data_IF_166373443491
#
_entry.id   IF_166373443491
#
_cell.length_a   1.000
_cell.length_b   1.000
_cell.length_c   1.000
_cell.angle_alpha   90.00
_cell.angle_beta   90.00
_cell.angle_gamma   90.00
#
_symmetry.space_group_name_H-M   'P 1'
#
loop_
_entity.id
_entity.type
_entity.pdbx_description
1 polymer ?
#
# COMPACT_ATOMS: atom_id res chain seq x y z
N UNK A 1 47.85 63.98 -14.91
CA UNK A 1 47.41 63.80 -13.56
C UNK A 1 47.90 62.45 -12.92
N UNK A 2 48.46 62.82 -11.83
CA UNK A 2 48.55 62.00 -10.62
C UNK A 2 49.33 60.57 -10.96
N UNK A 3 50.45 59.74 -10.33
CA UNK A 3 50.94 59.53 -9.37
C UNK A 3 50.13 58.64 -8.43
N UNK A 4 50.98 57.49 -7.91
CA UNK A 4 51.66 56.61 -7.97
C UNK A 4 51.42 55.07 -8.38
N UNK A 5 52.45 53.75 -8.37
CA UNK A 5 53.81 53.72 -8.08
C UNK A 5 53.54 52.51 -6.88
N UNK A 6 54.21 51.53 -7.19
CA UNK A 6 55.02 50.35 -6.69
C UNK A 6 54.12 49.38 -5.64
N UNK A 7 54.73 48.19 -5.63
CA UNK A 7 54.99 46.97 -5.10
C UNK A 7 54.57 46.60 -4.16
N UNK A 8 54.19 44.93 -3.33
CA UNK A 8 55.18 43.90 -3.61
C UNK A 8 54.53 42.74 -2.83
N UNK A 9 55.43 41.48 -3.40
CA UNK A 9 55.14 40.08 -2.68
C UNK A 9 53.84 39.47 -1.72
N UNK A 10 53.89 38.30 -1.77
CA UNK A 10 54.20 37.33 -1.23
C UNK A 10 53.27 35.87 -1.45
N UNK A 11 53.99 34.41 -1.02
CA UNK A 11 53.80 33.32 -1.75
C UNK A 11 53.25 32.61 -0.58
N UNK A 12 51.62 32.24 -0.85
CA UNK A 12 51.33 30.88 0.09
C UNK A 12 51.00 30.04 -0.73
N UNK A 13 51.33 28.53 -0.25
CA UNK A 13 51.14 27.17 -0.82
C UNK A 13 50.58 26.50 0.00
N UNK A 14 49.50 25.93 -0.52
CA UNK A 14 48.62 25.05 -0.62
C UNK A 14 48.33 24.32 1.16
N UNK A 15 47.39 23.39 1.50
CA UNK A 15 47.07 22.37 0.62
C UNK A 15 45.84 21.26 1.01
N UNK A 16 45.31 20.54 0.59
CA UNK A 16 44.55 19.57 1.33
C UNK A 16 43.28 20.04 1.30
N UNK A 17 42.07 18.78 0.52
CA UNK A 17 41.07 18.23 0.92
C UNK A 17 39.57 19.22 1.01
N UNK A 18 38.75 18.21 -0.11
CA UNK A 18 37.88 17.67 0.03
C UNK A 18 37.32 16.51 -0.62
N UNK A 19 37.11 15.17 0.19
CA UNK A 19 36.28 14.63 -0.94
C UNK A 19 34.94 14.74 -0.27
N UNK A 20 34.23 15.44 -1.70
CA UNK A 20 33.00 15.96 -1.45
C UNK A 20 32.54 14.52 -2.18
N UNK A 21 31.84 13.51 -1.15
CA UNK A 21 31.61 12.41 -1.64
C UNK A 21 30.41 12.03 -1.86
N UNK A 22 30.35 12.17 -3.45
CA UNK A 22 28.60 11.81 -3.94
C UNK A 22 28.63 10.36 -4.57
N UNK A 23 27.52 10.42 -4.40
CA UNK A 23 27.03 8.66 -4.31
C UNK A 23 26.32 7.82 -2.75
N UNK A 24 25.67 8.00 -2.28
CA UNK A 24 24.60 7.11 -1.83
C UNK A 24 23.15 7.07 -1.05
N UNK A 25 22.47 9.01 -1.28
CA UNK A 25 21.42 8.98 -0.44
C UNK A 25 20.80 8.19 -1.45
N UNK A 26 20.36 6.81 -0.89
CA UNK A 26 19.29 6.07 -1.40
C UNK A 26 18.00 6.92 -0.70
N UNK A 27 16.77 7.61 -1.55
CA UNK A 27 16.09 8.08 -1.36
C UNK A 27 14.64 6.85 -0.94
N UNK A 28 14.53 7.13 0.10
CA UNK A 28 13.86 6.50 1.18
C UNK A 28 12.42 6.69 1.20
N UNK A 29 11.10 6.17 0.35
CA UNK A 29 10.02 6.74 0.02
C UNK A 29 8.92 6.25 1.31
N UNK A 30 8.58 7.50 1.16
CA UNK A 30 7.43 7.65 2.84
C UNK A 30 6.58 6.43 2.43
N UNK A 31 6.33 6.06 3.97
CA UNK A 31 5.25 4.79 4.53
C UNK A 31 3.79 5.00 3.45
N UNK A 32 3.59 6.40 3.41
CA UNK A 32 2.14 6.33 2.38
C UNK A 32 2.67 6.03 0.92
N UNK A 33 3.71 6.54 0.23
CA UNK A 33 4.23 6.16 -1.33
C UNK A 33 4.18 4.72 -1.05
N UNK A 34 4.65 3.95 0.22
CA UNK A 34 4.98 2.67 -0.02
C UNK A 34 3.86 1.65 -0.37
N UNK A 35 2.66 2.26 0.85
CA UNK A 35 1.13 1.83 0.98
C UNK A 35 0.46 1.91 -0.56
N UNK A 36 0.64 2.74 -1.28
CA UNK A 36 0.06 3.43 -2.30
C UNK A 36 0.88 2.30 -3.11
N UNK A 37 2.38 1.73 -3.41
CA UNK A 37 2.51 0.70 -4.16
C UNK A 37 1.87 -1.07 -3.88
N UNK A 38 1.95 -0.66 -2.44
CA UNK A 38 1.54 -2.34 -2.22
C UNK A 38 -0.10 -2.15 -2.34
N UNK A 39 -0.77 -1.21 -2.36
CA UNK A 39 -2.15 -1.27 -2.69
C UNK A 39 -2.33 -1.58 -4.24
N UNK A 40 -1.26 -0.82 -5.19
CA UNK A 40 -1.25 -1.11 -6.56
C UNK A 40 -0.62 -2.79 -6.90
N UNK A 41 -0.13 -3.06 -6.08
CA UNK A 41 0.21 -4.74 -6.25
C UNK A 41 -1.18 -5.27 -6.24
N UNK A 42 -1.70 -4.85 -4.90
CA UNK A 42 -3.27 -5.72 -4.47
C UNK A 42 -3.98 -5.81 -5.34
N UNK A 43 -4.54 -4.69 -6.10
CA UNK A 43 -5.31 -4.66 -7.14
C UNK A 43 -4.85 -5.39 -8.25
N UNK A 44 -4.06 -5.74 -9.14
CA UNK A 44 -3.06 -6.03 -10.05
C UNK A 44 -3.01 -7.58 -9.83
N UNK A 45 -2.82 -7.87 -8.93
CA UNK A 45 -3.23 -8.92 -8.00
C UNK A 45 -4.40 -9.77 -7.76
N UNK A 46 -5.47 -9.35 -7.87
CA UNK A 46 -6.93 -8.74 -7.65
C UNK A 46 -7.49 -9.44 -9.28
N UNK A 47 -7.44 -7.99 -10.11
CA UNK A 47 -7.43 -8.74 -11.29
C UNK A 47 -6.92 -9.53 -11.97
N UNK A 48 -5.32 -10.23 -11.80
CA UNK A 48 -5.10 -11.11 -12.37
C UNK A 48 -5.78 -12.44 -11.67
N UNK A 49 -6.58 -12.59 -10.75
CA UNK A 49 -7.20 -13.34 -10.14
C UNK A 49 -5.50 -14.30 -9.70
N UNK A 50 -4.44 -13.84 -9.18
CA UNK A 50 -3.13 -14.56 -9.17
C UNK A 50 -3.25 -15.19 -7.19
N UNK A 51 -2.72 -16.82 -7.07
CA UNK A 51 -2.94 -16.79 -5.89
C UNK A 51 -2.06 -16.26 -5.27
N UNK A 52 -0.72 -15.83 -5.32
CA UNK A 52 0.38 -14.59 -5.01
C UNK A 52 -0.50 -13.57 -4.07
N UNK A 53 -1.52 -13.43 -3.91
CA UNK A 53 -2.60 -12.20 -3.51
C UNK A 53 -2.98 -12.88 -1.95
N UNK A 54 -2.75 -13.67 -1.77
CA UNK A 54 -3.10 -14.50 -0.45
C UNK A 54 -1.67 -14.59 0.57
N UNK A 55 -0.43 -14.08 -0.23
CA UNK A 55 0.83 -14.04 0.35
C UNK A 55 1.06 -12.53 0.81
N UNK A 56 -0.03 -11.31 0.81
CA UNK A 56 -0.25 -10.14 1.13
C UNK A 56 -0.61 -10.26 2.34
N UNK A 57 -1.35 -10.80 3.18
CA UNK A 57 -2.30 -11.17 4.31
C UNK A 57 -1.41 -11.63 5.75
N UNK A 58 -0.99 -10.62 6.50
CA UNK A 58 -0.91 -11.27 7.94
C UNK A 58 -1.65 -12.71 8.20
N UNK A 59 -0.58 -13.78 9.36
CA UNK A 59 -1.52 -14.94 9.65
C UNK A 59 -2.79 -14.79 10.59
N UNK A 60 -2.70 -13.81 11.29
CA UNK A 60 -3.44 -13.06 12.05
C UNK A 60 -4.18 -11.96 12.02
N UNK A 61 -4.09 -11.88 10.38
CA UNK A 61 -5.03 -10.67 9.97
C UNK A 61 -6.31 -10.60 9.95
N UNK A 62 -7.34 -10.27 10.17
CA UNK A 62 -8.55 -9.88 10.30
C UNK A 62 -9.42 -9.19 9.48
N UNK A 63 -9.89 -10.41 9.06
CA UNK A 63 -11.16 -10.10 7.05
C UNK A 63 -12.40 -10.38 7.79
N UNK A 64 -13.26 -9.07 7.26
CA UNK A 64 -14.39 -8.76 7.89
C UNK A 64 -15.29 -8.74 6.45
N UNK A 65 -16.13 -9.19 6.42
CA UNK A 65 -16.74 -9.57 5.19
C UNK A 65 -18.38 -9.50 5.85
N UNK A 66 -19.06 -8.23 5.69
CA UNK A 66 -20.19 -8.05 5.87
C UNK A 66 -21.16 -8.23 4.39
N UNK A 67 -22.78 -9.26 4.25
CA UNK A 67 -23.37 -9.09 3.30
C UNK A 67 -24.87 -9.20 3.65
N UNK A 68 -25.13 -8.32 2.95
CA UNK A 68 -26.71 -8.07 3.30
C UNK A 68 -27.67 -9.03 2.18
N UNK A 69 -28.32 -10.01 3.30
CA UNK A 69 -29.26 -10.55 2.52
C UNK A 69 -30.56 -10.36 1.60
N UNK A 70 -31.40 -10.97 0.31
CA UNK A 70 -32.32 -10.29 0.06
C UNK A 70 -33.54 -10.37 0.83
N UNK A 71 -33.34 -10.68 1.97
CA UNK A 71 -34.33 -10.18 2.88
C UNK A 71 -34.29 -9.00 3.77
N UNK A 72 -33.20 -8.38 3.61
CA UNK A 72 -32.45 -7.10 4.54
C UNK A 72 -32.01 -7.58 5.98
N UNK A 73 -31.77 -9.08 5.86
CA UNK A 73 -31.33 -10.04 7.03
C UNK A 73 -29.07 -9.36 6.58
N UNK A 74 -28.52 -8.30 7.39
CA UNK A 74 -27.18 -8.34 7.57
C UNK A 74 -26.56 -10.06 7.53
N UNK A 75 -25.42 -10.54 7.59
CA UNK A 75 -24.61 -10.93 8.28
C UNK A 75 -23.15 -10.73 7.80
N UNK A 76 -22.12 -10.74 9.22
CA UNK A 76 -21.37 -10.47 9.44
C UNK A 76 -20.16 -11.51 9.53
N UNK A 77 -19.04 -11.90 8.56
CA UNK A 77 -18.50 -12.95 8.84
C UNK A 77 -17.19 -12.31 9.50
N UNK A 78 -16.19 -13.15 10.32
CA UNK A 78 -15.22 -12.32 10.57
C UNK A 78 -14.07 -13.57 10.56
N UNK A 79 -12.79 -13.89 9.82
CA UNK A 79 -12.12 -14.64 9.61
C UNK A 79 -10.51 -14.30 9.93
N UNK A 80 -9.62 -15.33 10.42
CA UNK A 80 -8.41 -15.32 10.18
C UNK A 80 -7.64 -15.02 9.27
N UNK A 81 -6.32 -14.72 9.33
CA UNK A 81 -5.41 -14.73 8.10
C UNK A 81 -5.39 -15.83 7.48
N UNK A 82 -5.23 -17.04 8.39
CA UNK A 82 -4.47 -18.39 7.69
C UNK A 82 -5.76 -18.90 7.00
N UNK A 83 -6.94 -18.25 7.80
CA UNK A 83 -8.46 -18.91 7.35
C UNK A 83 -8.99 -18.02 5.85
N UNK A 84 -8.88 -17.16 5.92
CA UNK A 84 -8.78 -15.84 4.89
C UNK A 84 -7.60 -16.76 3.54
N UNK A 85 -6.55 -17.03 3.75
CA UNK A 85 -5.63 -17.67 2.65
C UNK A 85 -5.77 -18.87 2.30
N UNK A 86 -6.39 -19.26 2.56
CA UNK A 86 -6.99 -20.73 2.40
C UNK A 86 -8.55 -21.10 1.83
N UNK A 87 -9.06 -19.90 1.70
CA UNK A 87 -10.70 -19.40 0.91
C UNK A 87 -10.06 -18.92 -0.21
N UNK A 88 -8.76 -18.12 -0.46
CA UNK A 88 -9.10 -17.16 -1.18
C UNK A 88 -8.57 -18.15 -2.92
N UNK A 89 -7.61 -18.94 -2.58
CA UNK A 89 -7.14 -19.99 -3.32
C UNK A 89 -8.78 -20.72 -4.19
N UNK A 90 -9.99 -20.69 -3.33
CA UNK A 90 -10.57 -21.05 -4.18
C UNK A 90 -11.67 -20.44 -4.56
N UNK A 91 -11.90 -19.49 -4.02
CA UNK A 91 -12.47 -17.88 -4.59
C UNK A 91 -11.67 -17.17 -5.86
N UNK A 92 -10.54 -17.15 -5.72
CA UNK A 92 -10.08 -16.74 -6.95
C UNK A 92 -10.35 -17.59 -8.36
N UNK A 93 -10.32 -18.82 -8.14
CA UNK A 93 -10.71 -19.75 -8.94
C UNK A 93 -12.27 -19.71 -9.41
N UNK A 94 -12.92 -19.69 -9.20
CA UNK A 94 -14.53 -18.96 -8.82
C UNK A 94 -14.86 -17.88 -9.18
N UNK A 95 -14.33 -16.48 -8.89
CA UNK A 95 -14.27 -15.39 -9.77
C UNK A 95 -13.55 -15.17 -10.71
N UNK A 96 -12.49 -15.90 -11.14
CA UNK A 96 -12.23 -15.81 -12.87
C UNK A 96 -13.06 -16.42 -13.14
N UNK A 97 -13.77 -17.54 -13.32
CA UNK A 97 -14.96 -18.37 -14.28
C UNK A 97 -15.78 -17.25 -14.26
N UNK A 98 -15.95 -16.42 -13.43
CA UNK A 98 -17.58 -15.69 -13.10
C UNK A 98 -16.94 -14.56 -13.66
N UNK A 99 -15.78 -13.94 -13.96
CA UNK A 99 -15.61 -12.46 -14.14
C UNK A 99 -15.98 -11.85 -13.01
N UNK A 100 -15.94 -12.10 -11.56
CA UNK A 100 -16.32 -11.10 -10.42
C UNK A 100 -14.88 -10.86 -10.08
N UNK A 101 -14.41 -9.35 -10.24
CA UNK A 101 -13.59 -8.30 -10.22
C UNK A 101 -14.12 -7.25 -9.50
N UNK A 102 -13.15 -6.22 -8.86
CA UNK A 102 -13.40 -5.26 -8.03
C UNK A 102 -13.01 -3.89 -8.92
N UNK A 103 -13.07 -2.75 -9.03
CA UNK A 103 -12.86 -1.50 -9.27
C UNK A 103 -12.22 -0.85 -7.82
N UNK A 104 -11.65 0.25 -8.15
CA UNK A 104 -11.30 0.95 -6.72
C UNK A 104 -11.44 2.33 -7.14
N UNK A 105 -11.81 3.34 -6.58
CA UNK A 105 -11.74 4.63 -6.51
C UNK A 105 -12.05 5.54 -4.82
N UNK A 106 -11.64 6.61 -5.47
CA UNK A 106 -11.28 7.56 -4.13
C UNK A 106 -10.36 7.38 -3.04
N UNK A 107 -9.70 6.59 -3.36
CA UNK A 107 -8.36 6.11 -2.55
C UNK A 107 -7.70 7.07 -1.71
N UNK A 108 -7.85 7.31 -0.28
CA UNK A 108 -6.89 7.89 0.32
C UNK A 108 -6.35 7.22 1.76
N UNK A 109 -4.79 7.60 1.98
CA UNK A 109 -3.90 6.49 2.87
C UNK A 109 -3.66 8.09 3.56
N UNK A 110 -3.88 6.99 5.18
CA UNK A 110 -3.63 7.62 6.43
C UNK A 110 -3.08 6.98 7.66
N UNK A 111 -1.43 7.96 7.96
CA UNK A 111 -0.85 7.26 8.59
C UNK A 111 -1.24 6.89 10.22
N UNK A 112 -0.99 5.83 11.01
CA UNK A 112 -1.93 5.44 12.31
C UNK A 112 -0.44 4.78 13.02
N UNK A 113 0.71 5.66 13.77
CA UNK A 113 1.91 4.92 14.22
C UNK A 113 2.62 4.19 12.93
N UNK A 114 2.83 3.01 13.16
CA UNK A 114 3.85 2.29 12.34
C UNK A 114 2.21 1.65 11.17
N UNK A 115 0.97 2.08 11.06
CA UNK A 115 -0.10 1.29 10.45
C UNK A 115 -0.18 2.75 8.99
N UNK A 116 -0.79 1.88 7.92
CA UNK A 116 -1.46 2.75 6.86
C UNK A 116 -2.81 2.06 6.76
N UNK A 117 -3.68 3.31 7.34
CA UNK A 117 -5.24 2.89 6.64
C UNK A 117 -5.40 3.64 5.22
N UNK A 118 -5.99 2.50 4.49
CA UNK A 118 -6.11 2.69 3.52
C UNK A 118 -8.07 2.53 3.21
N UNK A 119 -8.81 3.75 2.63
CA UNK A 119 -9.66 3.53 2.49
C UNK A 119 -10.13 4.37 0.82
N UNK A 120 -11.08 3.07 -0.07
CA UNK A 120 -11.45 3.48 -0.55
C UNK A 120 -12.78 3.05 -1.03
N UNK A 121 -13.91 3.54 -2.10
CA UNK A 121 -14.93 3.35 -2.95
C UNK A 121 -14.54 1.64 -3.51
N UNK A 122 -15.02 0.45 -3.23
CA UNK A 122 -15.00 -0.65 -3.86
C UNK A 122 -16.35 -1.19 -4.61
N UNK A 123 -16.13 -1.02 -6.40
CA UNK A 123 -17.16 -1.44 -6.84
C UNK A 123 -16.68 -2.93 -7.40
N UNK A 124 -18.16 -4.33 -6.89
CA UNK A 124 -18.00 -5.13 -7.76
C UNK A 124 -18.36 -4.92 -8.91
N UNK A 125 -17.78 -5.75 -9.84
CA UNK A 125 -18.39 -6.23 -11.16
C UNK A 125 -19.44 -6.85 -11.50
N UNK A 126 -19.82 -8.15 -10.94
CA UNK A 126 -20.64 -8.60 -11.24
C UNK A 126 -21.30 -8.07 -9.85
N UNK A 127 -21.51 -8.04 -8.44
CA UNK A 127 -22.17 -7.58 -7.49
C UNK A 127 -23.29 -6.10 -8.55
N UNK A 128 -22.24 -5.14 -9.10
CA UNK A 128 -23.10 -4.21 -9.60
C UNK A 128 -23.42 -3.32 -8.39
N UNK A 129 -22.61 -3.21 -7.62
CA UNK A 129 -22.47 -2.33 -6.20
C UNK A 129 -21.26 -1.90 -5.99
N UNK A 130 -21.31 -0.47 -5.26
CA UNK A 130 -20.33 -0.05 -4.94
C UNK A 130 -20.09 0.10 -3.09
N UNK A 131 -19.87 -0.99 -2.58
CA UNK A 131 -18.98 -0.54 -1.22
C UNK A 131 -17.65 0.67 -0.97
N UNK A 132 -19.03 1.59 -0.08
CA UNK A 132 -18.47 3.32 0.03
C UNK A 132 -17.48 2.56 1.80
N UNK A 133 -17.98 1.42 2.29
CA UNK A 133 -17.53 1.58 3.82
C UNK A 133 -16.06 0.62 3.65
N UNK A 134 -14.96 0.42 2.33
CA UNK A 134 -14.08 -0.47 2.61
C UNK A 134 -12.85 -0.16 2.74
N UNK A 135 -12.08 -0.63 3.62
CA UNK A 135 -11.10 -0.08 3.97
C UNK A 135 -10.15 -1.71 4.28
N UNK A 136 -8.89 -0.96 4.48
CA UNK A 136 -7.89 -1.72 4.02
C UNK A 136 -6.52 -1.43 5.58
N UNK A 137 -6.01 -1.86 6.39
CA UNK A 137 -5.14 -1.81 7.27
C UNK A 137 -3.42 -2.38 7.14
N UNK A 138 -2.95 -1.54 6.79
CA UNK A 138 -1.47 -1.88 6.41
C UNK A 138 -0.14 -1.95 7.24
N UNK A 139 0.33 -3.17 7.98
CA UNK A 139 1.10 -2.90 8.92
C UNK A 139 2.51 -3.03 8.23
N UNK A 140 3.75 -2.22 8.41
CA UNK A 140 5.22 -2.73 8.25
C UNK A 140 5.56 -3.85 9.50
N UNK A 141 6.43 -5.05 9.18
CA UNK A 141 6.87 -5.98 9.35
C UNK A 141 8.31 -5.45 9.38
N UNK A 142 8.88 -5.74 10.43
CA UNK A 142 10.08 -6.03 11.09
C UNK A 142 11.16 -6.00 9.80
N UNK A 143 11.16 -6.96 8.79
CA UNK A 143 11.71 -6.84 7.62
C UNK A 143 11.21 -5.95 6.34
N UNK A 144 10.87 -4.84 7.15
CA UNK A 144 10.46 -3.57 5.76
C UNK A 144 9.20 -3.93 4.59
N UNK A 145 8.77 -4.98 4.78
CA UNK A 145 7.60 -5.26 4.25
C UNK A 145 6.63 -5.23 4.41
N UNK A 146 5.30 -4.85 3.70
CA UNK A 146 4.01 -4.59 4.88
C UNK A 146 2.95 -6.13 4.73
N UNK A 147 2.39 -6.22 5.39
CA UNK A 147 1.02 -7.35 5.09
C UNK A 147 -0.18 -6.26 5.66
N UNK A 148 -1.18 -6.98 5.34
CA UNK A 148 -2.67 -6.37 5.62
C UNK A 148 -2.85 -7.20 6.82
N UNK A 149 -3.50 -6.30 7.92
CA UNK A 149 -3.19 -6.86 9.09
C UNK A 149 -4.94 -6.18 9.05
N UNK A 150 -5.60 -5.94 8.65
CA UNK A 150 -7.43 -5.83 9.12
C UNK A 150 -7.70 -5.80 7.23
N UNK A 151 -8.86 -6.08 6.97
CA UNK A 151 -9.33 -5.62 5.51
C UNK A 151 -10.73 -6.09 5.96
N UNK A 152 -11.84 -4.73 5.67
CA UNK A 152 -13.52 -4.66 5.85
C UNK A 152 -14.06 -4.20 4.50
N UNK A 153 -14.81 -5.63 4.04
CA UNK A 153 -16.01 -5.03 3.24
C UNK A 153 -17.24 -4.93 3.49
N UNK A 154 -18.21 -3.57 3.12
CA UNK A 154 -19.58 -3.94 3.66
C UNK A 154 -20.42 -3.50 2.19
N UNK A 155 -20.93 -5.19 1.91
CA UNK A 155 -22.00 -5.65 0.78
C UNK A 155 -23.46 -4.36 1.52
N UNK A 156 -23.65 -3.14 0.97
CA UNK A 156 -24.90 -2.82 1.58
C UNK A 156 -25.39 -2.83 0.33
N UNK A 157 -26.84 -3.44 -0.08
CA UNK A 157 -27.82 -4.04 -1.26
C UNK A 157 -29.45 -3.03 -0.73
#
# INVERSE_FOLDING_TARGET
MRIKLASRVVNQVAPFGRRDSILAGATRFSLADQAQRFFEKFMVLEECFDPALAALYADEARVILSTTSARGVESRQVFSGCQWKWRLSQRLEQAKALGDGNLYSDISYSLRGNRVHIRADRYSTLGGYTDHGYYMILQETTSGRFLIMEECSLKFT
#
